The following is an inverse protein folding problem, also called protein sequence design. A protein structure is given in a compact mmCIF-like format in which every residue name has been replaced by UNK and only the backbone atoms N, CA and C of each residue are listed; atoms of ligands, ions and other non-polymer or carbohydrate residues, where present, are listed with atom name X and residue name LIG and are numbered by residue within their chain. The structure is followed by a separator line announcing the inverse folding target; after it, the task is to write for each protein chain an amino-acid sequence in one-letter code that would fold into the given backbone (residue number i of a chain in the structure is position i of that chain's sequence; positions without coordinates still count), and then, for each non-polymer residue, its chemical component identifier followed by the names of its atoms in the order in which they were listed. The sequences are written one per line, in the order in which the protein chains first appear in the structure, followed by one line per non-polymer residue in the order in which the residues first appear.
data_IF_636140830442
#
_entry.id   IF_636140830442
#
_cell.length_a   1.000
_cell.length_b   1.000
_cell.length_c   1.000
_cell.angle_alpha   90.00
_cell.angle_beta   90.00
_cell.angle_gamma   90.00
#
_symmetry.space_group_name_H-M   'P 1'
#
loop_
_entity.id
_entity.type
_entity.pdbx_description
1 polymer ?
#
# COMPACT_ATOMS: atom_id res chain seq x y z
N UNK A 1 13.07 10.66 -5.95
CA UNK A 1 11.87 10.26 -6.25
C UNK A 1 11.46 9.36 -5.93
N UNK A 2 10.57 8.42 -5.39
CA UNK A 2 9.65 7.26 -4.92
C UNK A 2 9.04 6.67 -5.06
N UNK A 3 8.80 5.39 -5.65
CA UNK A 3 7.41 4.79 -6.47
C UNK A 3 6.37 4.78 -5.07
N UNK A 4 4.96 5.08 -5.58
CA UNK A 4 3.63 4.89 -4.69
C UNK A 4 2.49 4.03 -5.73
N UNK A 5 2.41 3.43 -4.66
CA UNK A 5 0.89 2.54 -5.28
C UNK A 5 -0.24 3.43 -4.48
N UNK A 6 -1.23 3.70 -4.96
CA UNK A 6 -2.17 4.24 -4.90
C UNK A 6 -3.49 3.19 -4.77
N UNK A 7 -4.11 2.38 -4.12
CA UNK A 7 -5.60 1.57 -4.59
C UNK A 7 -6.69 2.79 -4.83
N UNK A 8 -7.30 2.38 -5.67
CA UNK A 8 -8.42 3.01 -6.28
C UNK A 8 -9.76 2.70 -5.66
N UNK A 9 -10.44 3.42 -6.00
CA UNK A 9 -11.84 3.24 -5.02
C UNK A 9 -12.93 2.53 -6.22
N UNK A 10 -14.07 2.74 -6.16
CA UNK A 10 -15.55 1.83 -6.84
C UNK A 10 -15.26 2.64 -8.37
N UNK A 11 -14.89 3.91 -8.48
CA UNK A 11 -14.95 4.82 -9.89
C UNK A 11 -13.52 4.98 -9.89
N UNK A 12 -12.33 4.62 -10.65
CA UNK A 12 -11.11 4.60 -11.28
C UNK A 12 -10.96 5.68 -11.43
N UNK A 13 -11.87 6.50 -12.73
CA UNK A 13 -11.93 7.68 -13.33
C UNK A 13 -11.73 8.48 -12.53
N UNK A 14 -12.65 8.29 -11.56
CA UNK A 14 -12.66 9.57 -10.72
C UNK A 14 -11.92 9.64 -9.62
N UNK A 15 -11.28 8.39 -9.08
CA UNK A 15 -10.42 8.06 -8.59
C UNK A 15 -8.95 9.02 -8.92
N UNK A 16 -8.62 8.79 -10.01
CA UNK A 16 -7.17 9.35 -10.73
C UNK A 16 -7.46 10.45 -11.08
N UNK A 17 -8.94 11.09 -11.59
CA UNK A 17 -9.05 12.81 -11.57
C UNK A 17 -8.61 13.35 -10.20
N UNK A 18 -9.16 13.16 -9.12
CA UNK A 18 -8.66 13.46 -7.99
C UNK A 18 -7.31 13.59 -7.39
N UNK A 19 -6.86 12.25 -7.79
CA UNK A 19 -5.03 12.61 -7.47
C UNK A 19 -4.25 13.28 -8.37
N UNK A 20 -4.98 13.31 -9.59
CA UNK A 20 -4.19 14.54 -10.72
C UNK A 20 -4.64 15.90 -9.80
N UNK A 21 -6.02 16.14 -10.01
CA UNK A 21 -5.94 17.23 -9.09
C UNK A 21 -5.15 17.58 -7.95
N UNK A 22 -4.96 16.94 -6.54
CA UNK A 22 -3.88 17.03 -5.92
C UNK A 22 -2.71 17.52 -6.58
N UNK A 23 -2.32 16.49 -7.20
CA UNK A 23 -0.88 17.42 -7.46
C UNK A 23 -0.43 18.42 -7.93
N UNK A 24 -1.60 18.93 -8.79
CA UNK A 24 -1.55 20.18 -9.41
C UNK A 24 -1.59 21.79 -8.73
N UNK A 25 -2.95 21.07 -7.31
CA UNK A 25 -2.89 21.96 -7.00
C UNK A 25 -1.91 22.40 -5.55
N UNK A 26 -1.38 21.57 -5.52
CA UNK A 26 -0.08 21.22 -4.27
C UNK A 26 1.16 21.39 -5.47
N UNK A 27 1.49 21.79 -6.70
CA UNK A 27 2.28 21.55 -7.78
C UNK A 27 3.36 20.86 -7.31
N UNK A 28 2.83 19.07 -7.43
CA UNK A 28 3.45 18.17 -7.31
C UNK A 28 4.37 17.58 -8.61
N UNK A 29 5.39 17.71 -8.16
CA UNK A 29 6.10 16.68 -9.35
C UNK A 29 5.82 14.95 -9.24
N UNK A 30 5.55 15.07 -10.45
CA UNK A 30 4.94 13.37 -10.37
C UNK A 30 4.98 12.84 -11.66
N UNK A 31 5.02 11.30 -12.09
CA UNK A 31 4.94 11.00 -13.15
C UNK A 31 4.16 9.10 -13.11
N UNK A 32 3.21 9.17 -14.35
CA UNK A 32 2.54 8.22 -13.84
C UNK A 32 3.38 6.68 -14.62
N UNK A 33 3.22 5.89 -13.95
CA UNK A 33 3.96 4.13 -14.52
C UNK A 33 3.14 3.38 -15.04
N UNK A 34 1.60 3.58 -14.12
CA UNK A 34 1.12 2.69 -14.32
C UNK A 34 -0.33 3.01 -13.99
N UNK A 35 -1.54 2.80 -14.52
CA UNK A 35 -2.64 2.29 -14.24
C UNK A 35 -4.01 1.80 -14.59
N UNK A 36 -4.82 1.08 -14.07
CA UNK A 36 -5.69 0.38 -14.32
C UNK A 36 -6.92 0.40 -13.30
N UNK A 37 -8.52 -0.54 -13.35
CA UNK A 37 -8.97 -0.09 -12.52
C UNK A 37 -8.97 -0.46 -11.06
N UNK A 38 -7.78 -0.74 -10.99
CA UNK A 38 -7.46 -0.91 -9.49
C UNK A 38 -6.40 -0.22 -8.40
N UNK A 39 -5.34 0.15 -9.73
CA UNK A 39 -4.31 1.09 -8.97
C UNK A 39 -3.73 1.82 -9.93
N UNK A 40 -3.49 3.13 -9.47
CA UNK A 40 -2.20 3.76 -9.83
C UNK A 40 -1.13 3.60 -9.17
N UNK A 41 0.27 3.76 -10.28
CA UNK A 41 1.31 3.86 -9.76
C UNK A 41 2.14 5.08 -10.36
N UNK A 42 2.56 5.82 -9.08
CA UNK A 42 3.61 6.70 -9.74
C UNK A 42 4.81 7.24 -9.03
N UNK A 43 5.73 7.50 -9.85
CA UNK A 43 6.77 8.23 -9.27
C UNK A 43 6.60 9.90 -8.30
N UNK A 44 6.83 9.82 -7.27
CA UNK A 44 6.43 11.12 -6.64
C UNK A 44 7.27 11.74 -5.87
N UNK A 45 7.93 13.18 -5.95
CA UNK A 45 9.01 13.54 -4.91
C UNK A 45 8.32 13.35 -3.50
N UNK A 46 9.17 13.94 -2.54
CA UNK A 46 8.50 14.55 -0.73
C UNK A 46 7.21 14.70 -0.64
N UNK A 47 6.20 13.71 0.19
CA UNK A 47 4.67 14.94 -0.03
C UNK A 47 4.74 13.84 1.72
N UNK A 48 3.37 14.65 2.34
CA UNK A 48 2.49 13.72 3.06
C UNK A 48 1.17 12.64 2.68
N UNK A 49 2.03 11.28 3.21
CA UNK A 49 0.63 10.63 2.49
C UNK A 49 -0.57 10.73 3.28
N UNK A 50 -0.51 10.63 4.23
CA UNK A 50 -1.34 10.79 5.65
C UNK A 50 -2.38 11.60 5.43
N UNK A 51 -1.88 12.72 4.78
CA UNK A 51 -2.75 14.46 5.21
C UNK A 51 -3.25 13.91 3.67
N UNK A 52 -2.67 13.48 2.12
CA UNK A 52 -3.39 13.40 0.87
C UNK A 52 -4.04 12.20 0.64
N UNK A 53 -4.29 11.24 1.70
CA UNK A 53 -5.23 10.09 1.59
C UNK A 53 -6.45 10.60 2.44
N UNK A 54 -6.25 11.58 3.31
CA UNK A 54 -7.58 12.09 3.93
C UNK A 54 -8.41 13.42 3.48
N UNK A 55 -7.76 14.45 2.56
CA UNK A 55 -8.47 14.83 1.02
C UNK A 55 -9.04 13.73 -0.06
N UNK A 56 -8.11 13.12 -0.41
CA UNK A 56 -8.98 11.74 -1.56
C UNK A 56 -10.43 11.23 -1.35
N UNK A 57 -10.87 11.74 -1.89
CA UNK A 57 -12.38 10.94 -1.64
C UNK A 57 -12.15 9.38 -1.85
N UNK A 58 -11.66 9.06 -3.27
CA UNK A 58 -11.88 7.98 -3.98
C UNK A 58 -10.66 7.10 -3.70
N UNK A 59 -9.77 7.50 -3.16
CA UNK A 59 -8.65 6.55 -2.73
C UNK A 59 -8.62 6.15 -1.33
N UNK A 60 -8.28 4.44 -1.65
CA UNK A 60 -8.34 3.53 -0.41
C UNK A 60 -7.30 3.45 0.38
N UNK A 61 -6.29 3.76 -0.13
CA UNK A 61 -4.99 3.30 0.01
C UNK A 61 -3.53 4.32 -0.50
N UNK A 62 -2.71 4.37 -0.04
CA UNK A 62 -1.55 5.32 -0.54
C UNK A 62 -0.09 4.45 0.11
N UNK A 63 0.68 3.40 -0.81
CA UNK A 63 1.59 2.70 -0.05
C UNK A 63 2.97 2.85 -1.11
N UNK A 64 4.28 3.06 -0.67
CA UNK A 64 5.42 2.94 -0.92
C UNK A 64 5.98 1.79 -1.45
N UNK A 65 6.80 1.55 -2.10
CA UNK A 65 7.55 0.83 -2.56
C UNK A 65 8.32 0.52 -1.59
N UNK A 66 8.62 -0.79 -1.33
CA UNK A 66 9.42 -1.17 -0.25
C UNK A 66 10.48 -2.40 -0.47
N UNK A 67 11.81 -2.55 -0.37
CA UNK A 67 12.97 -3.00 -0.86
C UNK A 67 13.46 -4.05 0.56
N UNK A 68 13.13 -3.53 1.58
CA UNK A 68 13.64 -3.95 2.79
C UNK A 68 12.09 -4.43 3.55
N UNK A 69 11.73 -5.21 4.46
CA UNK A 69 10.81 -5.76 4.71
C UNK A 69 11.18 -5.47 6.26
N UNK A 70 11.66 -4.04 6.57
CA UNK A 70 11.89 -3.71 8.25
C UNK A 70 10.47 -2.77 8.79
N UNK A 71 10.26 -3.35 10.40
CA UNK A 71 9.24 -2.71 10.59
C UNK A 71 9.67 -1.80 11.77
N UNK A 72 9.15 -0.33 11.40
CA UNK A 72 10.21 0.78 11.93
C UNK A 72 9.28 1.42 13.36
N UNK A 73 8.49 -0.01 13.65
CA UNK A 73 7.87 0.94 15.04
C UNK A 73 8.48 0.24 16.43
N UNK A 74 7.86 0.76 17.99
CA UNK A 74 8.69 -0.17 19.00
C UNK A 74 7.64 -1.29 19.40
N UNK A 75 6.60 -1.80 18.56
CA UNK A 75 5.99 -3.21 19.01
C UNK A 75 6.93 -3.86 19.44
N UNK A 76 6.89 -5.03 19.75
CA UNK A 76 7.52 -6.33 19.62
C UNK A 76 6.52 -7.30 18.71
N UNK A 77 5.21 -6.95 19.49
CA UNK A 77 4.38 -8.25 18.62
C UNK A 77 3.35 -7.37 18.00
N UNK A 78 3.14 -7.76 16.05
CA UNK A 78 2.83 -7.03 15.61
C UNK A 78 1.85 -7.86 14.58
N UNK A 79 0.72 -6.88 14.38
CA UNK A 79 -0.41 -7.70 13.17
C UNK A 79 0.35 -6.94 11.70
N UNK A 80 0.28 -8.24 10.93
CA UNK A 80 0.46 -7.64 9.83
C UNK A 80 -0.42 -8.44 8.54
N UNK A 81 -0.32 -7.83 7.40
CA UNK A 81 -1.72 -8.26 6.29
C UNK A 81 -0.53 -8.17 5.08
N UNK A 82 -0.92 -9.07 3.91
CA UNK A 82 -0.17 -9.29 2.76
C UNK A 82 -1.31 -9.45 1.56
N UNK A 83 -1.70 -8.45 0.81
CA UNK A 83 -2.41 -8.74 -0.31
C UNK A 83 -1.74 -8.39 -1.76
N UNK A 84 -1.82 -10.02 -2.47
CA UNK A 84 -1.61 -9.68 -3.93
C UNK A 84 -2.70 -9.28 -5.27
N UNK A 85 -2.27 -7.88 -5.40
CA UNK A 85 -3.26 -7.78 -6.38
C UNK A 85 -2.94 -8.50 -7.61
N UNK A 86 -3.88 -9.16 -8.32
CA UNK A 86 -4.42 -10.10 -9.29
C UNK A 86 -2.80 -10.65 -9.27
N UNK A 87 -2.73 -11.08 -8.49
CA UNK A 87 -1.63 -12.11 -7.94
C UNK A 87 -1.19 -12.92 -6.44
N UNK A 88 -0.70 -14.22 -6.82
CA UNK A 88 -0.72 -15.12 -5.05
C UNK A 88 0.32 -14.27 -4.29
N UNK A 89 0.37 -14.42 -3.09
CA UNK A 89 1.31 -13.67 -2.28
C UNK A 89 1.85 -14.28 -1.34
N UNK A 90 1.77 -16.01 -1.46
CA UNK A 90 2.02 -16.77 -0.34
C UNK A 90 3.74 -17.16 -0.04
N UNK A 91 4.05 -16.61 -1.23
CA UNK A 91 5.94 -16.38 -1.37
C UNK A 91 6.52 -15.09 -0.39
N UNK A 92 5.81 -14.45 -0.57
CA UNK A 92 5.85 -13.35 0.20
C UNK A 92 5.70 -13.33 1.40
N UNK A 93 4.60 -14.04 2.02
CA UNK A 93 4.16 -14.26 3.25
C UNK A 93 5.04 -14.95 3.98
N UNK A 94 5.64 -16.18 3.45
CA UNK A 94 6.77 -16.67 4.17
C UNK A 94 8.21 -15.83 4.08
N UNK A 95 8.52 -15.40 3.29
CA UNK A 95 9.69 -14.54 3.23
C UNK A 95 9.11 -13.80 4.44
N UNK A 96 8.15 -13.23 4.54
CA UNK A 96 8.40 -11.88 5.45
C UNK A 96 8.00 -12.60 7.28
N UNK A 97 7.51 -13.59 7.39
CA UNK A 97 7.36 -14.35 8.48
C UNK A 97 8.82 -14.80 8.88
N UNK A 98 9.76 -15.03 8.07
CA UNK A 98 11.20 -15.33 7.84
C UNK A 98 11.95 -13.94 8.48
N UNK A 99 12.11 -12.81 8.11
CA UNK A 99 12.42 -11.70 8.08
C UNK A 99 11.99 -10.88 9.80
N UNK A 100 10.76 -11.32 10.03
CA UNK A 100 10.19 -10.67 11.07
C UNK A 100 10.46 -11.36 12.52
N UNK A 101 11.14 -12.75 11.87
CA UNK A 101 11.76 -14.00 13.16
C UNK A 101 12.65 -13.36 13.28
N UNK A 102 14.04 -12.89 12.25
CA UNK A 102 15.03 -12.62 12.43
C UNK A 102 14.86 -11.80 13.50
N UNK A 103 14.32 -10.60 13.10
CA UNK A 103 14.23 -9.01 13.44
C UNK A 103 13.33 -9.24 15.36
N UNK A 104 13.55 -10.63 15.69
CA UNK A 104 12.40 -10.89 17.13
C UNK A 104 10.96 -10.11 17.23
N UNK A 105 10.65 -10.32 16.13
CA UNK A 105 9.41 -9.67 16.39
C UNK A 105 8.04 -10.92 16.13
N UNK A 106 7.13 -10.55 17.00
CA UNK A 106 6.21 -12.20 17.35
C UNK A 106 5.35 -11.12 16.24
N UNK A 107 5.16 -11.61 14.83
CA UNK A 107 3.99 -11.46 13.93
C UNK A 107 3.49 -12.28 13.93
N UNK A 108 1.99 -11.27 13.54
CA UNK A 108 0.61 -12.76 13.25
C UNK A 108 0.19 -11.91 11.90
N UNK A 109 -0.45 -12.57 11.18
CA UNK A 109 -0.87 -12.84 9.92
C UNK A 109 -2.36 -12.22 9.70
N UNK A 110 -2.95 -11.42 9.07
CA UNK A 110 -4.49 -11.34 9.32
C UNK A 110 -4.42 -11.11 7.94
N UNK A 111 -5.52 -11.43 7.28
CA UNK A 111 -5.48 -12.01 5.98
C UNK A 111 -6.88 -11.03 5.06
N UNK A 112 -6.64 -10.02 3.82
CA UNK A 112 -7.74 -9.83 3.49
C UNK A 112 -8.59 -10.57 3.37
N UNK A 113 -9.91 -10.44 3.47
CA UNK A 113 -11.29 -11.86 2.60
C UNK A 113 -10.79 -12.56 1.54
N UNK A 114 -11.24 -13.68 1.90
CA UNK A 114 -11.52 -14.33 0.32
C UNK A 114 -12.28 -13.40 -0.99
N UNK A 115 -11.60 -12.98 -1.88
CA UNK A 115 -11.66 -12.55 -3.01
C UNK A 115 -11.10 -10.75 -2.93
N UNK A 116 -11.00 -10.44 -1.90
CA UNK A 116 -10.23 -9.16 -1.67
C UNK A 116 -8.63 -9.38 -2.12
N UNK A 117 -8.14 -8.14 -2.67
CA UNK A 117 -6.87 -8.15 -3.07
C UNK A 117 -6.15 -7.81 -2.23
N UNK A 118 -6.72 -6.84 -1.08
CA UNK A 118 -6.05 -6.08 0.09
C UNK A 118 -7.18 -5.77 0.68
N UNK A 119 -6.62 -5.58 2.30
CA UNK A 119 -7.46 -5.13 3.24
C UNK A 119 -8.09 -4.18 3.35
N UNK A 120 -9.29 -3.92 3.56
CA UNK A 120 -10.36 -2.70 3.19
C UNK A 120 -9.48 -1.23 4.25
N UNK A 121 -10.49 -0.18 4.13
CA UNK A 121 -9.51 0.37 5.43
C UNK A 121 -9.97 0.47 6.81
N UNK A 122 -11.28 0.16 7.06
CA UNK A 122 -12.02 -0.39 8.30
C UNK A 122 -10.89 -1.57 8.78
N UNK A 123 -10.00 -2.20 8.03
CA UNK A 123 -9.88 -3.68 9.08
C UNK A 123 -8.24 -3.33 8.71
N UNK A 124 -7.95 -2.72 7.89
CA UNK A 124 -6.07 -2.15 7.91
C UNK A 124 -6.35 -1.68 9.21
N UNK A 125 -7.24 -0.84 9.55
CA UNK A 125 -6.58 -0.04 10.82
C UNK A 125 -6.12 -0.66 12.08
N UNK A 126 -6.21 -2.56 11.89
CA UNK A 126 -5.93 -3.18 12.95
C UNK A 126 -4.92 -4.24 12.80
N UNK A 127 -4.08 -3.88 11.89
CA UNK A 127 -2.92 -3.84 11.65
C UNK A 127 -1.82 -2.81 11.61
N UNK A 128 -1.22 -3.25 11.83
CA UNK A 128 0.31 -2.32 12.36
C UNK A 128 1.13 -2.73 11.23
N UNK A 129 1.78 -3.10 10.22
CA UNK A 129 2.15 -3.12 8.88
C UNK A 129 1.09 -3.83 7.83
N UNK A 130 1.31 -3.17 6.70
CA UNK A 130 -0.14 -3.87 6.05
C UNK A 130 1.05 -3.62 4.17
N UNK A 131 1.06 -4.83 3.06
CA UNK A 131 2.06 -5.13 2.24
C UNK A 131 0.96 -5.19 0.88
N UNK A 132 1.48 -4.79 -0.04
CA UNK A 132 1.05 -5.31 -1.44
C UNK A 132 1.71 -5.47 -2.46
N UNK A 133 1.09 -6.62 -2.80
CA UNK A 133 1.80 -7.28 -3.82
C UNK A 133 1.41 -6.84 -5.11
N UNK A 134 2.28 -6.33 -5.93
CA UNK A 134 1.64 -6.50 -7.34
C UNK A 134 2.58 -6.33 -8.63
N UNK A 135 2.57 -6.31 -9.32
CA UNK A 135 3.93 -6.83 -10.66
C UNK A 135 5.09 -7.05 -10.15
N UNK A 136 5.29 -8.23 -9.23
CA UNK A 136 6.34 -8.64 -9.13
C UNK A 136 7.20 -7.36 -7.67
N UNK A 137 6.27 -6.61 -7.62
CA UNK A 137 7.11 -5.12 -6.49
C UNK A 137 6.18 -5.44 -5.57
N UNK A 138 6.85 -5.10 -4.02
CA UNK A 138 6.34 -5.03 -2.92
C UNK A 138 6.19 -3.22 -2.05
N UNK A 139 4.91 -3.19 -2.34
CA UNK A 139 4.72 -1.69 -1.57
C UNK A 139 4.31 -2.06 -0.24
#
# INVERSE_FOLDING_TARGET
MNEYLFALGRDPGLSLAEIASYFQTFSMNYKLKWHDNKVAVFDLGEFNPVKMIKRLGGTMKIAELTKDYNYYGTKKKIFFSVGGIDCDASDLIDELKIVFRKDKLKATLRNPKKGDDQLIPSRASNVDVEFILFNNKTY
#
